data_IF_745104755616
#
_entry.id   IF_745104755616
#
_cell.length_a   1.000
_cell.length_b   1.000
_cell.length_c   1.000
_cell.angle_alpha   90.00
_cell.angle_beta   90.00
_cell.angle_gamma   90.00
#
_symmetry.space_group_name_H-M   'P 1'
#
loop_
_entity.id
_entity.type
_entity.pdbx_description
1 polymer ?
#
# COMPACT_ATOMS: atom_id res chain seq x y z
N UNK A 1 -34.22 36.63 4.90
CA UNK A 1 -34.57 35.18 5.27
C UNK A 1 -33.56 34.50 3.76
N UNK A 2 -32.56 34.04 4.11
CA UNK A 2 -31.58 33.30 3.07
C UNK A 2 -31.53 31.73 3.32
N UNK A 3 -32.48 31.20 1.93
CA UNK A 3 -32.53 29.78 2.47
C UNK A 3 -31.17 29.02 2.07
N UNK A 4 -30.19 28.49 2.75
CA UNK A 4 -29.15 27.45 2.05
C UNK A 4 -29.55 26.36 1.35
N UNK A 5 -29.22 25.86 0.15
CA UNK A 5 -29.75 24.62 -0.47
C UNK A 5 -28.33 23.82 -0.13
N UNK A 6 -28.76 22.55 0.84
CA UNK A 6 -27.76 21.40 0.93
C UNK A 6 -28.28 20.53 -0.03
N UNK A 7 -27.09 19.94 -0.75
CA UNK A 7 -27.67 18.59 -1.52
C UNK A 7 -26.79 17.44 -0.91
N UNK A 8 -27.32 16.97 0.02
CA UNK A 8 -26.69 15.63 0.49
C UNK A 8 -26.67 14.86 -0.49
N UNK A 9 -25.35 14.18 -1.38
CA UNK A 9 -25.65 13.23 -2.36
C UNK A 9 -24.87 11.78 -1.02
N UNK A 10 -25.94 11.26 -1.36
CA UNK A 10 -26.25 9.99 -0.74
C UNK A 10 -25.98 8.77 -1.47
N UNK A 11 -24.62 8.44 -1.77
CA UNK A 11 -24.43 7.56 -2.78
C UNK A 11 -24.05 6.30 -1.89
N UNK A 12 -25.27 5.44 -1.47
CA UNK A 12 -24.77 4.32 -0.71
C UNK A 12 -24.62 3.08 -1.33
N UNK A 13 -23.11 2.84 -1.59
CA UNK A 13 -22.65 1.55 -1.89
C UNK A 13 -22.79 0.46 -1.23
N UNK A 14 -23.91 -0.56 -1.37
CA UNK A 14 -24.36 -1.62 -0.82
C UNK A 14 -22.94 -2.17 -0.63
N UNK A 15 -23.23 -2.94 0.45
CA UNK A 15 -21.77 -4.59 0.74
C UNK A 15 -21.54 -5.41 -0.32
N UNK A 16 -21.13 -6.01 -1.00
CA UNK A 16 -21.08 -7.22 -1.43
C UNK A 16 -19.24 -7.81 -1.18
N UNK A 17 -18.96 -8.52 -0.26
CA UNK A 17 -17.85 -9.52 0.27
C UNK A 17 -17.15 -9.98 -1.04
N UNK A 18 -15.89 -9.41 -1.69
CA UNK A 18 -15.14 -9.47 -2.70
C UNK A 18 -14.34 -8.61 -3.00
N UNK A 19 -12.67 -8.73 -2.11
CA UNK A 19 -11.58 -8.40 -2.46
C UNK A 19 -11.62 -8.61 -4.01
N UNK A 20 -11.73 -8.16 -4.83
CA UNK A 20 -11.16 -8.43 -6.14
C UNK A 20 -9.88 -7.99 -6.33
N UNK A 21 -8.46 -8.47 -6.33
CA UNK A 21 -7.54 -7.69 -6.77
C UNK A 21 -7.53 -7.87 -7.94
N UNK A 22 -8.17 -6.51 -8.34
CA UNK A 22 -7.92 -6.26 -9.99
C UNK A 22 -6.08 -5.73 -10.31
N UNK A 23 -6.18 -7.14 -11.29
CA UNK A 23 -5.00 -7.63 -11.99
C UNK A 23 -5.50 -6.10 -12.91
N UNK A 24 -5.01 -4.89 -13.06
CA UNK A 24 -5.04 -4.08 -14.32
C UNK A 24 -3.17 -3.61 -14.64
N UNK A 25 -3.12 -4.20 -15.68
CA UNK A 25 -1.97 -3.75 -16.59
C UNK A 25 -2.54 -2.95 -17.36
N UNK A 26 -1.78 -1.72 -17.37
CA UNK A 26 -0.94 -0.42 -17.91
C UNK A 26 -0.38 0.87 -17.67
N UNK A 27 0.94 0.90 -17.04
CA UNK A 27 1.60 1.94 -17.39
C UNK A 27 3.46 1.12 -16.89
N UNK A 28 4.54 1.89 -17.73
CA UNK A 28 5.58 1.18 -17.60
C UNK A 28 6.05 1.28 -16.39
N UNK A 29 6.07 0.63 -15.07
CA UNK A 29 6.50 0.42 -13.93
C UNK A 29 5.56 -1.38 -13.40
N UNK A 30 6.78 -2.05 -12.89
CA UNK A 30 5.70 -3.14 -12.56
C UNK A 30 5.58 -3.04 -11.20
N UNK A 31 3.98 -2.51 -10.94
CA UNK A 31 3.36 -2.34 -9.70
C UNK A 31 3.09 -3.72 -8.97
N UNK A 32 3.80 -4.51 -9.82
CA UNK A 32 3.46 -5.84 -8.68
C UNK A 32 5.03 -5.97 -8.01
N UNK A 33 6.36 -6.02 -8.87
CA UNK A 33 7.14 -5.42 -8.09
C UNK A 33 7.57 -4.58 -6.75
N UNK A 34 6.53 -3.98 -6.49
CA UNK A 34 7.24 -2.81 -5.47
C UNK A 34 6.09 -3.56 -4.36
N UNK A 35 6.01 -2.44 -2.94
CA UNK A 35 5.64 -3.19 -1.90
C UNK A 35 4.41 -1.86 -2.15
N UNK A 36 3.45 -2.19 -1.11
CA UNK A 36 2.08 -1.67 -1.23
C UNK A 36 3.04 -0.38 -0.02
N UNK A 37 2.13 0.84 -0.96
CA UNK A 37 2.66 2.02 0.23
C UNK A 37 1.19 2.75 0.37
N UNK A 38 0.90 3.62 1.24
CA UNK A 38 0.00 4.36 1.41
C UNK A 38 0.37 5.69 1.60
N UNK A 39 -0.11 6.83 1.52
CA UNK A 39 0.19 8.42 0.97
C UNK A 39 0.75 8.73 2.68
N UNK A 40 1.45 9.31 2.86
CA UNK A 40 2.13 9.71 4.64
C UNK A 40 1.57 11.53 4.65
N UNK A 41 1.65 11.78 5.63
CA UNK A 41 1.66 12.97 6.50
C UNK A 41 3.05 13.62 5.68
N UNK A 42 2.76 14.92 4.92
CA UNK A 42 4.08 15.94 4.36
C UNK A 42 4.36 15.11 2.68
N UNK A 43 4.17 14.59 1.87
CA UNK A 43 4.22 13.78 0.83
C UNK A 43 5.24 12.17 1.49
N UNK A 44 5.01 11.99 1.88
CA UNK A 44 5.53 10.81 2.57
C UNK A 44 4.96 10.04 2.14
N UNK A 45 5.46 8.74 1.54
CA UNK A 45 5.75 7.35 1.61
C UNK A 45 5.57 6.25 2.47
N UNK A 46 4.62 5.61 3.03
CA UNK A 46 4.58 4.79 4.25
C UNK A 46 4.21 3.65 4.26
N UNK A 47 4.80 2.40 3.95
CA UNK A 47 5.00 0.60 4.24
C UNK A 47 4.18 0.50 5.14
N UNK A 48 3.34 -0.28 5.51
CA UNK A 48 2.94 -1.13 6.60
C UNK A 48 2.84 -2.89 6.04
N UNK A 49 3.82 -3.28 7.14
CA UNK A 49 4.06 -4.70 6.78
C UNK A 49 3.27 -5.02 7.80
N UNK A 50 2.22 -6.53 7.51
CA UNK A 50 1.24 -6.86 8.57
C UNK A 50 2.14 -7.95 9.31
N UNK A 51 1.63 -8.16 10.22
CA UNK A 51 2.24 -9.52 11.30
C UNK A 51 2.47 -10.79 10.58
N UNK A 52 3.05 -11.75 11.03
CA UNK A 52 3.60 -12.90 10.36
C UNK A 52 1.85 -13.54 10.43
N UNK A 53 1.40 -13.80 11.37
CA UNK A 53 0.06 -14.35 11.84
C UNK A 53 -1.24 -14.08 10.99
N UNK A 54 -1.19 -12.74 10.12
CA UNK A 54 -2.28 -12.10 9.90
C UNK A 54 -2.69 -13.02 8.43
N UNK A 55 -1.45 -13.73 7.59
CA UNK A 55 -1.26 -13.94 6.06
C UNK A 55 -1.46 -15.30 6.04
N UNK A 56 -2.85 -15.42 5.70
CA UNK A 56 -3.39 -16.85 5.16
C UNK A 56 -2.50 -17.77 4.04
N UNK A 57 -1.73 -17.21 3.72
CA UNK A 57 -1.02 -17.48 2.53
C UNK A 57 0.75 -17.57 2.58
N UNK A 58 1.20 -18.08 3.30
CA UNK A 58 2.66 -17.63 3.48
C UNK A 58 3.51 -17.53 2.06
N UNK A 59 3.37 -18.24 1.28
CA UNK A 59 3.60 -18.37 -0.07
C UNK A 59 3.66 -17.11 -1.16
N UNK A 60 2.27 -16.32 -0.77
CA UNK A 60 2.10 -15.24 -1.80
C UNK A 60 2.61 -13.56 -0.91
N UNK A 61 3.36 -13.65 0.05
CA UNK A 61 3.65 -12.85 1.33
C UNK A 61 4.27 -11.70 0.42
N UNK A 62 3.54 -10.97 0.46
CA UNK A 62 4.55 -9.34 -1.00
C UNK A 62 5.61 -8.96 -0.21
N UNK A 63 5.88 -9.47 1.18
CA UNK A 63 6.64 -9.26 2.36
C UNK A 63 7.59 -10.56 2.85
N UNK A 64 7.84 -11.57 2.08
CA UNK A 64 8.51 -12.46 2.29
C UNK A 64 9.87 -11.53 1.93
N UNK A 65 10.87 -12.11 3.69
CA UNK A 65 12.43 -11.72 3.19
C UNK A 65 13.28 -12.02 2.56
N UNK A 66 13.06 -13.13 1.39
CA UNK A 66 14.04 -13.38 0.24
C UNK A 66 13.64 -12.74 -1.41
N UNK A 67 12.49 -11.85 -0.87
CA UNK A 67 12.19 -10.69 -1.92
C UNK A 67 11.61 -9.56 -1.49
N UNK A 68 11.65 -9.08 -0.18
CA UNK A 68 11.83 -8.35 -0.08
C UNK A 68 12.62 -6.39 0.00
N UNK A 69 13.74 -6.75 -0.02
CA UNK A 69 14.99 -6.10 -0.36
C UNK A 69 14.72 -5.81 -1.96
N UNK A 70 14.45 -6.86 -2.75
CA UNK A 70 14.70 -6.36 -4.30
C UNK A 70 13.01 -5.54 -4.61
N UNK A 71 12.31 -5.94 -3.85
CA UNK A 71 10.62 -5.23 -3.63
C UNK A 71 10.68 -3.76 -2.97
N UNK A 72 11.66 -3.66 -1.85
CA UNK A 72 11.79 -2.29 -1.41
C UNK A 72 12.53 -1.38 -2.27
N UNK A 73 13.49 -1.62 -3.07
CA UNK A 73 14.14 -1.24 -4.02
C UNK A 73 13.11 -0.52 -5.08
N UNK A 74 12.92 -1.00 -5.56
CA UNK A 74 11.91 -0.89 -6.53
C UNK A 74 11.17 0.05 -6.02
N UNK A 75 10.56 0.13 -4.69
CA UNK A 75 9.42 1.25 -4.32
C UNK A 75 10.16 2.18 -3.90
N UNK A 76 11.68 2.18 -3.44
CA UNK A 76 11.80 3.92 -3.31
C UNK A 76 12.52 4.26 -4.94
N UNK A 77 12.93 3.44 -5.65
CA UNK A 77 12.83 4.04 -7.33
C UNK A 77 11.48 4.56 -7.59
N UNK A 78 10.19 3.85 -7.55
CA UNK A 78 9.26 4.43 -7.84
C UNK A 78 8.87 6.10 -6.50
N UNK A 79 9.21 5.96 -5.80
CA UNK A 79 9.03 6.78 -4.60
C UNK A 79 9.72 8.08 -4.99
N UNK A 80 11.01 8.17 -6.07
CA UNK A 80 11.64 8.82 -6.04
C UNK A 80 11.23 9.57 -7.24
N UNK A 81 10.39 8.71 -8.02
CA UNK A 81 10.08 9.32 -9.43
C UNK A 81 8.77 10.00 -8.74
N UNK A 82 7.95 9.50 -7.97
CA UNK A 82 6.87 10.34 -7.63
C UNK A 82 7.42 12.10 -6.73
N UNK A 83 8.22 12.02 -6.51
CA UNK A 83 8.72 12.83 -5.95
C UNK A 83 8.48 13.06 -4.40
N UNK A 84 8.45 12.14 -3.73
CA UNK A 84 8.28 11.60 -2.42
C UNK A 84 9.50 12.53 -1.61
N UNK A 85 8.60 13.23 -0.58
CA UNK A 85 9.78 13.86 0.64
C UNK A 85 10.89 12.65 1.30
N UNK A 86 10.11 11.83 2.03
CA UNK A 86 10.60 10.85 2.85
C UNK A 86 9.79 9.16 2.70
N UNK A 87 10.49 8.04 3.49
CA UNK A 87 9.72 6.39 3.30
C UNK A 87 9.39 6.39 4.77
N UNK A 88 8.48 5.82 5.47
CA UNK A 88 8.14 5.64 6.52
C UNK A 88 8.01 3.82 6.28
N UNK A 89 8.51 3.15 7.44
CA UNK A 89 8.61 1.77 7.54
C UNK A 89 7.75 1.00 8.30
N UNK A 90 6.83 0.62 8.80
CA UNK A 90 6.00 -0.03 10.42
C UNK A 90 6.57 -1.61 10.01
N UNK A 91 7.10 -2.04 10.62
CA UNK A 91 7.78 -3.40 10.63
C UNK A 91 6.99 -4.00 12.29
N UNK A 92 6.19 -4.86 11.93
CA UNK A 92 5.98 -5.44 13.70
C UNK A 92 7.22 -6.25 14.55
N UNK A 93 6.94 -6.69 15.64
CA UNK A 93 8.32 -7.12 15.76
C UNK A 93 8.00 -8.84 15.46
N UNK A 94 7.03 -9.28 14.91
CA UNK A 94 7.16 -10.58 14.89
C UNK A 94 7.93 -10.43 12.86
N UNK A 95 8.17 -9.54 12.40
CA UNK A 95 9.48 -9.76 11.18
C UNK A 95 10.13 -9.03 11.13
N UNK A 96 10.64 -8.44 12.34
CA UNK A 96 11.77 -7.19 12.89
C UNK A 96 13.09 -8.38 11.74
N UNK A 97 13.11 -9.61 11.40
CA UNK A 97 14.36 -9.81 10.34
C UNK A 97 14.32 -9.35 9.13
N UNK A 98 13.19 -8.65 9.27
CA UNK A 98 13.06 -7.92 7.53
C UNK A 98 13.98 -6.43 7.10
N UNK A 99 14.06 -6.65 8.46
CA UNK A 99 15.24 -5.08 9.13
C UNK A 99 16.95 -5.45 8.89
N UNK A 100 17.24 -6.44 8.98
CA UNK A 100 18.21 -7.29 8.56
C UNK A 100 19.12 -6.95 7.32
#
# INVERSE_FOLDING_TARGET
FMSSSSTTNDNAVDGTGGTTFATTTSATGNWDEILPFEKGSHNAAKIIIPPADVLKNPEEDPFAASTFQKRLEATIATCRELNKSSMWIQVPMSRAGLME
#
